data_IF_540858030129
#
_entry.id   IF_540858030129
#
_cell.length_a   1.000
_cell.length_b   1.000
_cell.length_c   1.000
_cell.angle_alpha   90.00
_cell.angle_beta   90.00
_cell.angle_gamma   90.00
#
_symmetry.space_group_name_H-M   'P 1'
#
loop_
_entity.id
_entity.type
_entity.pdbx_description
1 polymer ?
#
# COMPACT_ATOMS: atom_id res chain seq x y z
N UNK A 1 -11.98 5.21 -42.72
CA UNK A 1 -12.36 6.48 -41.21
C UNK A 1 -11.15 5.50 -40.43
N UNK A 2 -10.42 5.72 -39.59
CA UNK A 2 -10.07 5.47 -38.68
C UNK A 2 -10.11 5.21 -37.12
N UNK A 3 -10.27 4.47 -36.34
CA UNK A 3 -10.27 4.15 -35.41
C UNK A 3 -10.30 5.05 -34.18
N UNK A 4 -10.97 5.02 -33.30
CA UNK A 4 -10.62 5.93 -32.02
C UNK A 4 -11.71 5.73 -30.73
N UNK A 5 -12.35 4.60 -30.22
CA UNK A 5 -13.16 4.37 -29.15
C UNK A 5 -12.52 3.35 -28.78
N UNK A 6 -11.73 2.60 -28.28
CA UNK A 6 -11.10 1.38 -27.77
C UNK A 6 -10.16 1.96 -27.18
N UNK A 7 -9.32 3.13 -27.32
CA UNK A 7 -8.09 3.50 -26.66
C UNK A 7 -8.30 4.19 -24.76
N UNK A 8 -9.16 4.55 -24.62
CA UNK A 8 -9.70 5.10 -23.47
C UNK A 8 -10.48 4.59 -22.82
N UNK A 9 -10.10 3.84 -22.29
CA UNK A 9 -10.98 2.40 -21.10
C UNK A 9 -9.62 1.87 -20.24
N UNK A 10 -8.71 1.69 -21.34
CA UNK A 10 -7.78 1.05 -20.56
C UNK A 10 -6.93 1.81 -19.46
N UNK A 11 -6.81 3.33 -19.42
CA UNK A 11 -5.67 4.32 -18.69
C UNK A 11 -6.87 4.42 -17.12
N UNK A 12 -8.23 4.26 -17.20
CA UNK A 12 -8.62 4.13 -15.74
C UNK A 12 -8.51 2.78 -15.13
N UNK A 13 -7.97 1.68 -15.86
CA UNK A 13 -8.10 0.24 -15.29
C UNK A 13 -6.44 0.52 -14.43
N UNK A 14 -5.75 1.23 -15.18
CA UNK A 14 -4.04 1.33 -14.46
C UNK A 14 -4.07 2.35 -13.05
N UNK A 15 -5.04 2.97 -12.85
CA UNK A 15 -4.60 3.78 -11.66
C UNK A 15 -5.68 3.53 -10.67
N UNK A 16 -6.47 2.06 -10.46
CA UNK A 16 -6.52 1.59 -9.43
C UNK A 16 -5.61 0.53 -8.92
N UNK A 17 -5.14 1.43 -7.99
CA UNK A 17 -3.70 0.81 -6.64
C UNK A 17 -4.33 -0.81 -6.32
N UNK A 18 -3.84 -1.38 -6.82
CA UNK A 18 -3.81 -2.44 -6.49
C UNK A 18 -3.68 -2.87 -5.04
N UNK A 19 -4.60 -3.11 -4.66
CA UNK A 19 -4.70 -3.58 -3.00
C UNK A 19 -4.50 -5.17 -2.69
N UNK A 20 -3.54 -5.58 -2.80
CA UNK A 20 -3.80 -7.48 -2.75
C UNK A 20 -4.32 -7.50 -0.97
N UNK A 21 -4.89 -8.37 -0.82
CA UNK A 21 -5.70 -8.40 0.47
C UNK A 21 -4.71 -8.30 1.83
N UNK A 22 -4.71 -7.89 2.67
CA UNK A 22 -3.75 -7.76 3.82
C UNK A 22 -3.69 -8.82 4.34
N UNK A 23 -2.09 -9.11 4.51
CA UNK A 23 -1.80 -10.14 5.07
C UNK A 23 -2.14 -10.70 6.35
N UNK A 24 -2.56 -11.71 7.27
CA UNK A 24 -2.37 -12.00 8.85
C UNK A 24 -0.96 -12.20 9.22
N UNK A 25 -0.56 -11.20 9.30
CA UNK A 25 0.99 -10.92 10.24
C UNK A 25 0.46 -11.01 11.47
N UNK A 26 1.44 -11.93 12.27
CA UNK A 26 1.54 -11.68 14.15
C UNK A 26 2.42 -10.42 14.15
N UNK A 27 2.18 -9.96 15.76
CA UNK A 27 3.03 -8.77 16.18
C UNK A 27 4.82 -8.75 15.95
N UNK A 28 4.83 -9.72 16.16
CA UNK A 28 6.34 -10.30 15.93
C UNK A 28 6.38 -10.11 14.27
N UNK A 29 5.88 -10.63 13.70
CA UNK A 29 6.32 -10.49 12.26
C UNK A 29 6.16 -9.29 11.42
N UNK A 30 5.01 -8.63 12.08
CA UNK A 30 5.18 -7.03 11.84
C UNK A 30 6.01 -6.01 12.17
N UNK A 31 6.58 -6.31 13.20
CA UNK A 31 7.79 -5.82 13.99
C UNK A 31 9.39 -6.01 12.84
N UNK A 32 9.71 -7.10 12.76
CA UNK A 32 10.49 -7.62 11.77
C UNK A 32 10.13 -7.20 10.52
N UNK A 33 9.32 -7.00 9.87
CA UNK A 33 9.08 -6.97 8.33
C UNK A 33 9.21 -5.66 8.66
N UNK A 34 8.75 -4.26 9.50
CA UNK A 34 9.05 -3.04 9.86
C UNK A 34 10.80 -2.79 9.77
N UNK A 35 11.41 -3.44 10.52
CA UNK A 35 13.11 -3.09 10.93
C UNK A 35 13.75 -3.95 9.67
N UNK A 36 13.31 -4.99 8.71
CA UNK A 36 13.98 -5.04 7.55
C UNK A 36 13.22 -4.40 6.19
N UNK A 37 12.60 -4.06 6.08
CA UNK A 37 12.19 -3.34 5.16
C UNK A 37 11.61 -2.30 4.74
N UNK A 38 11.13 -1.78 6.49
CA UNK A 38 10.92 -0.24 5.99
C UNK A 38 11.67 0.92 6.82
N UNK A 39 12.23 1.85 5.78
CA UNK A 39 13.45 3.03 6.27
C UNK A 39 12.45 4.03 6.93
N UNK A 40 11.24 4.25 7.16
CA UNK A 40 10.10 4.98 7.91
C UNK A 40 8.97 4.72 7.91
N UNK A 41 8.07 4.95 8.92
CA UNK A 41 6.65 5.00 9.50
C UNK A 41 6.96 6.23 9.47
N UNK A 42 5.43 6.78 9.43
CA UNK A 42 4.95 8.23 9.39
C UNK A 42 3.60 7.96 9.71
N UNK A 43 3.73 8.30 11.14
CA UNK A 43 1.77 8.86 11.59
C UNK A 43 1.42 10.45 11.24
N UNK A 44 0.12 10.00 10.47
CA UNK A 44 -0.39 11.54 10.42
C UNK A 44 -1.42 11.84 11.05
N UNK A 45 -1.13 12.81 11.69
CA UNK A 45 -2.34 12.84 13.15
C UNK A 45 -3.84 13.10 12.57
N UNK A 46 -4.84 12.76 12.47
CA UNK A 46 -6.35 13.36 12.28
C UNK A 46 -6.59 14.87 12.55
N UNK A 47 -7.03 14.95 11.63
CA UNK A 47 -7.81 16.82 11.41
C UNK A 47 -8.93 16.56 11.19
N UNK A 48 -9.45 17.90 11.37
CA UNK A 48 -10.96 17.63 10.65
C UNK A 48 -11.21 17.57 9.36
N UNK A 49 -10.72 17.34 8.35
CA UNK A 49 -10.69 16.83 7.29
C UNK A 49 -10.28 15.63 6.77
N UNK A 50 -9.40 14.88 7.55
CA UNK A 50 -8.48 13.57 7.03
C UNK A 50 -8.37 12.75 8.30
N UNK A 51 -9.05 11.65 8.35
CA UNK A 51 -8.66 10.52 9.09
C UNK A 51 -6.94 10.61 9.63
N UNK A 52 -6.91 9.98 10.84
CA UNK A 52 -5.17 9.32 11.07
C UNK A 52 -5.30 8.06 9.89
N UNK A 53 -3.91 8.43 9.41
CA UNK A 53 -3.03 7.07 8.76
C UNK A 53 -1.84 7.01 9.23
N UNK A 54 -1.00 5.67 8.90
CA UNK A 54 0.15 5.50 9.18
C UNK A 54 0.44 5.49 7.68
N UNK A 55 1.67 5.87 7.41
CA UNK A 55 2.11 5.68 5.67
C UNK A 55 3.63 4.73 6.32
N UNK A 56 3.56 3.84 5.39
CA UNK A 56 5.17 3.10 5.59
C UNK A 56 5.76 3.49 4.19
N UNK A 57 7.04 4.05 4.26
CA UNK A 57 7.59 3.68 3.07
C UNK A 57 8.91 2.79 3.50
N UNK A 58 9.14 1.64 2.40
CA UNK A 58 9.64 0.37 2.61
C UNK A 58 10.10 -0.13 1.29
N UNK A 59 11.64 0.64 0.60
CA UNK A 59 11.87 0.04 -0.41
C UNK A 59 11.62 0.33 -1.18
N UNK A 60 10.82 0.10 -2.80
CA UNK A 60 9.99 0.26 -3.72
C UNK A 60 8.65 0.11 -3.47
N UNK A 61 7.64 0.16 -1.96
CA UNK A 61 6.72 0.27 -1.76
C UNK A 61 6.00 1.32 -0.77
N UNK A 62 5.22 1.79 -0.65
CA UNK A 62 4.39 2.84 -0.03
C UNK A 62 2.84 2.00 -0.11
N UNK A 63 2.95 2.12 1.32
CA UNK A 63 1.62 1.79 1.91
C UNK A 63 1.02 2.92 2.94
N UNK A 64 -0.43 2.79 3.04
CA UNK A 64 -1.22 3.54 4.06
C UNK A 64 -2.19 2.83 4.54
N UNK A 65 -2.73 2.96 5.90
CA UNK A 65 -3.68 2.84 6.44
C UNK A 65 -3.81 2.98 7.61
N UNK A 66 -5.26 2.92 8.11
CA UNK A 66 -5.77 3.64 9.40
C UNK A 66 -4.81 2.70 10.77
N UNK A 67 -3.80 2.14 10.74
CA UNK A 67 -3.63 1.48 11.01
C UNK A 67 -1.91 0.94 11.38
N UNK A 68 -1.31 0.72 12.14
CA UNK A 68 0.51 0.26 11.90
C UNK A 68 0.11 -1.00 11.20
N UNK A 69 -0.79 -2.25 11.75
CA UNK A 69 -1.04 -3.34 11.92
C UNK A 69 -1.28 -3.23 9.83
N UNK A 70 -2.17 -2.81 9.61
CA UNK A 70 -2.96 -2.39 8.14
C UNK A 70 -1.86 -2.56 7.17
N UNK A 71 -1.09 -1.20 7.64
CA UNK A 71 -0.21 -0.62 6.33
C UNK A 71 0.81 -1.57 6.47
N UNK A 72 0.99 -2.30 7.15
CA UNK A 72 2.40 -3.20 7.15
C UNK A 72 2.18 -4.45 6.54
N UNK A 73 1.19 -4.74 7.15
CA UNK A 73 0.23 -6.45 6.03
C UNK A 73 -0.23 -5.80 4.66
N UNK A 74 -0.59 -4.92 4.55
CA UNK A 74 -0.56 -4.39 2.55
C UNK A 74 0.60 -4.16 2.16
N UNK A 75 1.63 -3.65 2.74
CA UNK A 75 3.17 -3.43 2.06
C UNK A 75 3.52 -5.30 2.17
N UNK A 76 3.70 -5.63 2.81
CA UNK A 76 4.01 -7.40 2.85
C UNK A 76 3.11 -7.78 1.82
N UNK A 77 1.91 -7.51 1.68
CA UNK A 77 0.91 -8.23 0.74
C UNK A 77 1.82 -7.90 -0.94
N UNK A 78 1.77 -6.41 -0.78
CA UNK A 78 2.57 -5.69 -2.10
C UNK A 78 3.74 -6.46 -2.43
N UNK A 79 4.59 -6.62 -1.36
CA UNK A 79 5.93 -6.73 -1.47
C UNK A 79 5.95 -8.51 -1.72
N UNK A 80 5.08 -9.05 -1.03
CA UNK A 80 4.99 -10.70 -1.88
C UNK A 80 4.32 -10.94 -3.80
N UNK A 81 3.37 -10.00 -3.84
CA UNK A 81 3.26 -9.73 -5.43
C UNK A 81 3.99 -9.45 -6.38
N UNK A 82 5.09 -8.38 -5.88
CA UNK A 82 6.65 -8.25 -6.55
C UNK A 82 7.45 -9.34 -7.03
N UNK A 83 7.62 -9.78 -5.87
CA UNK A 83 8.54 -10.81 -5.66
C UNK A 83 8.22 -12.56 -6.00
N UNK A 84 7.06 -12.43 -6.11
CA UNK A 84 6.46 -14.13 -6.56
C UNK A 84 6.11 -13.74 -8.30
#
# INVERSE_FOLDING_TARGET
MGNGVGRWMNWMTAWTEHRPAPLDLSDTEILDWLSEYCDQAVYTRPTQQCRGRFTLYCAEIRSSAATLREAVCLAAAKWKEVNE
#
